data_IF_336251328825
#
_entry.id   IF_336251328825
#
_cell.length_a   1.000
_cell.length_b   1.000
_cell.length_c   1.000
_cell.angle_alpha   90.00
_cell.angle_beta   90.00
_cell.angle_gamma   90.00
#
_symmetry.space_group_name_H-M   'P 1'
#
loop_
_entity.id
_entity.type
_entity.pdbx_description
1 polymer ?
#
# COMPACT_ATOMS: atom_id res chain seq x y z
N UNK A 1 -6.37 8.72 9.91
CA UNK A 1 -6.24 7.06 10.26
C UNK A 1 -8.13 7.07 10.66
N UNK A 2 -8.69 7.96 10.50
CA UNK A 2 -10.08 8.14 10.98
C UNK A 2 -11.11 7.14 10.22
N UNK A 3 -10.98 6.77 9.14
CA UNK A 3 -11.64 6.18 8.21
C UNK A 3 -11.38 4.42 8.32
N UNK A 4 -10.12 4.28 9.31
CA UNK A 4 -9.83 2.52 9.36
C UNK A 4 -10.10 2.67 10.70
N UNK A 5 -10.99 3.86 11.81
CA UNK A 5 -11.35 3.26 13.39
C UNK A 5 -12.79 3.62 12.37
N UNK A 6 -13.68 4.51 11.60
CA UNK A 6 -15.14 4.35 11.58
C UNK A 6 -15.41 3.21 10.69
N UNK A 7 -14.57 3.04 9.41
CA UNK A 7 -15.18 2.26 8.60
C UNK A 7 -16.18 3.44 7.43
N UNK A 8 -16.23 4.27 7.54
CA UNK A 8 -16.80 5.40 6.82
C UNK A 8 -15.54 6.24 6.02
N UNK A 9 -16.09 6.79 4.91
CA UNK A 9 -15.22 7.92 3.94
C UNK A 9 -15.43 9.51 4.67
N UNK A 10 -14.96 9.36 6.34
CA UNK A 10 -15.09 10.79 6.57
C UNK A 10 -14.33 11.75 5.72
N UNK A 11 -13.39 11.41 4.67
CA UNK A 11 -12.63 12.38 4.19
C UNK A 11 -12.81 12.34 2.38
N UNK A 12 -13.49 12.66 2.12
CA UNK A 12 -14.28 12.23 1.17
C UNK A 12 -14.14 13.77 0.25
N UNK A 13 -14.84 14.51 1.32
CA UNK A 13 -14.74 15.74 0.10
C UNK A 13 -13.20 16.53 0.38
N UNK A 14 -12.19 16.14 1.16
CA UNK A 14 -11.03 16.85 1.30
C UNK A 14 -10.08 15.78 -0.03
N UNK A 15 -10.80 14.91 -0.06
CA UNK A 15 -10.22 14.24 -1.76
C UNK A 15 -10.33 14.53 -2.83
N UNK A 16 -11.96 15.08 -3.18
CA UNK A 16 -12.37 15.61 -4.37
C UNK A 16 -11.23 17.03 -4.65
N UNK A 17 -11.27 17.90 -3.45
CA UNK A 17 -10.59 18.88 -3.63
C UNK A 17 -9.41 18.97 -3.75
N UNK A 18 -8.84 17.84 -3.53
CA UNK A 18 -7.03 17.61 -3.74
C UNK A 18 -7.21 16.73 -5.58
N UNK A 19 -8.01 15.86 -5.86
CA UNK A 19 -8.10 15.50 -6.86
C UNK A 19 -8.78 16.09 -8.04
N UNK A 20 -9.48 17.09 -7.69
CA UNK A 20 -9.69 18.48 -8.53
C UNK A 20 -8.69 19.76 -8.63
N UNK A 21 -7.92 20.17 -8.13
CA UNK A 21 -7.15 21.23 -7.78
C UNK A 21 -5.58 20.32 -8.16
N UNK A 22 -5.53 19.45 -8.11
CA UNK A 22 -3.92 18.73 -8.47
C UNK A 22 -4.16 17.63 -9.70
N UNK A 23 -3.12 17.52 -10.13
CA UNK A 23 -2.67 16.48 -11.73
C UNK A 23 -1.51 15.30 -10.43
N UNK A 24 -2.61 15.10 -9.61
CA UNK A 24 -1.92 13.77 -9.00
C UNK A 24 -2.51 12.70 -8.83
N UNK A 25 -1.89 11.38 -9.20
CA UNK A 25 -2.54 10.19 -9.14
C UNK A 25 -2.72 9.82 -7.12
N UNK A 26 -3.86 9.51 -7.09
CA UNK A 26 -4.70 9.31 -5.82
C UNK A 26 -4.54 7.83 -5.33
N UNK A 27 -4.06 7.35 -3.99
CA UNK A 27 -4.19 6.38 -3.48
C UNK A 27 -4.80 6.47 -2.23
N UNK A 28 -5.81 5.66 -2.13
CA UNK A 28 -6.43 6.08 -0.86
C UNK A 28 -6.71 4.91 -0.14
N UNK A 29 -6.71 4.16 1.16
CA UNK A 29 -6.67 3.10 2.02
C UNK A 29 -7.14 3.66 3.44
N UNK A 30 -7.33 2.37 4.01
CA UNK A 30 -7.84 3.13 5.47
C UNK A 30 -9.19 2.84 5.61
N UNK A 31 -10.13 1.45 6.04
CA UNK A 31 -11.71 1.60 6.88
C UNK A 31 -12.14 1.41 5.41
N UNK A 32 -11.93 0.95 3.89
CA UNK A 32 -12.62 0.73 3.12
C UNK A 32 -13.22 -1.04 3.17
N UNK A 33 -14.60 -1.16 3.41
CA UNK A 33 -14.90 -2.42 3.98
C UNK A 33 -16.20 -3.19 2.77
N UNK A 34 -16.92 -2.42 2.21
CA UNK A 34 -18.09 -2.38 1.42
C UNK A 34 -17.40 -2.33 -0.23
N UNK A 35 -18.52 -2.33 -1.08
CA UNK A 35 -18.13 -1.91 -2.69
C UNK A 35 -19.08 -0.61 -2.57
N UNK A 36 -19.78 0.14 -1.88
CA UNK A 36 -20.47 1.47 -1.96
C UNK A 36 -19.06 2.44 -1.75
N UNK A 37 -18.19 2.17 -0.53
CA UNK A 37 -16.99 3.20 -0.60
C UNK A 37 -15.66 3.16 -1.06
N UNK A 38 -15.88 1.97 -2.09
CA UNK A 38 -14.97 2.05 -3.17
C UNK A 38 -15.30 2.69 -4.47
N UNK A 39 -17.01 2.38 -4.66
CA UNK A 39 -17.65 3.39 -5.64
C UNK A 39 -17.15 4.95 -5.30
N UNK A 40 -17.48 5.39 -4.44
CA UNK A 40 -17.19 6.42 -3.90
C UNK A 40 -15.99 7.31 -4.17
N UNK A 41 -15.13 6.18 -3.58
CA UNK A 41 -13.06 6.72 -4.25
C UNK A 41 -13.36 6.90 -5.48
N UNK A 42 -13.76 5.71 -6.14
CA UNK A 42 -13.63 5.52 -7.47
C UNK A 42 -14.63 7.06 -8.38
N UNK A 43 -15.17 7.17 -7.59
CA UNK A 43 -16.29 8.45 -8.28
C UNK A 43 -15.75 9.95 -8.14
N UNK A 44 -14.69 10.27 -7.26
CA UNK A 44 -14.29 10.94 -6.65
C UNK A 44 -12.85 11.13 -7.44
N UNK A 45 -12.36 9.93 -8.31
CA UNK A 45 -11.43 10.23 -9.17
C UNK A 45 -9.84 9.44 -8.50
N UNK A 46 -10.20 9.15 -7.25
CA UNK A 46 -9.13 8.27 -6.93
C UNK A 46 -8.21 7.22 -7.75
N UNK A 47 -7.23 7.39 -8.02
CA UNK A 47 -6.77 6.23 -8.57
C UNK A 47 -6.69 4.60 -8.39
N UNK A 48 -6.23 4.32 -7.11
CA UNK A 48 -6.86 3.26 -6.76
C UNK A 48 -7.44 3.13 -5.28
N UNK A 49 -8.00 2.02 -4.85
CA UNK A 49 -8.41 1.94 -3.48
C UNK A 49 -7.60 0.76 -2.97
N UNK A 50 -7.03 1.31 -1.70
CA UNK A 50 -6.15 -0.32 -0.92
C UNK A 50 -7.32 -0.65 0.03
N UNK A 51 -7.34 -2.07 -0.20
CA UNK A 51 -8.23 -3.01 0.52
C UNK A 51 -7.13 -3.94 1.54
N UNK A 52 -6.80 -3.31 2.93
CA UNK A 52 -5.91 -4.35 3.66
C UNK A 52 -6.70 -5.60 4.85
N UNK A 53 -7.26 -5.37 6.08
CA UNK A 53 -7.70 -6.09 6.77
C UNK A 53 -9.06 -6.75 6.51
N UNK A 54 -9.86 -5.77 5.51
CA UNK A 54 -11.22 -6.42 4.51
C UNK A 54 -10.86 -7.66 4.17
N UNK A 55 -9.82 -7.32 2.64
CA UNK A 55 -9.42 -8.48 1.77
C UNK A 55 -8.58 -9.77 2.44
N UNK A 56 -8.61 -9.40 3.84
CA UNK A 56 -7.81 -10.65 4.94
C UNK A 56 -8.47 -11.24 5.36
N UNK A 57 -9.37 -10.59 5.61
CA UNK A 57 -10.67 -10.78 6.05
C UNK A 57 -11.57 -11.72 5.91
N UNK A 58 -11.81 -11.32 4.91
CA UNK A 58 -12.86 -11.39 3.50
C UNK A 58 -12.23 -11.46 2.03
N UNK A 59 -11.74 -12.94 1.65
CA UNK A 59 -11.32 -13.05 0.24
C UNK A 59 -12.28 -12.93 -0.62
N UNK A 60 -13.06 -13.75 -0.75
CA UNK A 60 -14.66 -13.35 -1.47
C UNK A 60 -14.81 -11.79 -1.96
N UNK A 61 -14.61 -11.05 -0.75
CA UNK A 61 -14.60 -9.23 -0.51
C UNK A 61 -13.68 -9.03 -1.90
N UNK A 62 -12.41 -9.62 -1.41
CA UNK A 62 -11.23 -9.25 -2.53
C UNK A 62 -11.09 -9.16 -3.85
N UNK A 63 -11.85 -10.83 -4.18
CA UNK A 63 -12.47 -11.34 -5.50
C UNK A 63 -13.02 -10.41 -6.04
N UNK A 64 -13.88 -10.08 -5.99
CA UNK A 64 -15.49 -9.65 -6.07
C UNK A 64 -15.09 -8.13 -6.25
N UNK A 65 -13.69 -7.51 -5.19
CA UNK A 65 -14.03 -6.21 -5.75
C UNK A 65 -13.00 -5.86 -6.82
N UNK A 66 -12.04 -6.92 -7.08
CA UNK A 66 -11.06 -6.57 -8.09
C UNK A 66 -11.86 -6.68 -9.29
N UNK A 67 -13.14 -7.75 -9.62
CA UNK A 67 -13.48 -8.10 -10.64
C UNK A 67 -14.76 -6.86 -10.99
N UNK A 68 -15.25 -5.96 -9.91
CA UNK A 68 -16.16 -5.17 -9.93
C UNK A 68 -15.24 -3.53 -10.34
N UNK A 69 -14.08 -3.78 -9.86
CA UNK A 69 -13.43 -2.38 -10.34
C UNK A 69 -12.02 -2.65 -10.97
N UNK A 70 -12.09 -3.34 -12.16
CA UNK A 70 -10.69 -3.29 -12.91
C UNK A 70 -9.48 -2.59 -12.73
N UNK A 71 -8.31 -2.51 -12.68
CA UNK A 71 -7.35 -1.82 -12.03
C UNK A 71 -7.88 -0.90 -11.33
N UNK A 72 -8.45 -0.57 -10.55
CA UNK A 72 -8.70 0.32 -9.21
C UNK A 72 -8.26 -0.30 -7.68
N UNK A 73 -8.40 -1.51 -7.51
CA UNK A 73 -8.06 -2.22 -6.18
C UNK A 73 -6.33 -2.37 -6.30
N UNK A 74 -5.91 -1.95 -5.02
CA UNK A 74 -4.25 -2.41 -4.78
C UNK A 74 -5.09 -2.90 -3.43
N UNK A 75 -4.12 -4.31 -3.68
CA UNK A 75 -3.89 -4.77 -1.86
C UNK A 75 -2.57 -4.25 -0.87
N UNK A 76 -3.16 -3.88 0.37
CA UNK A 76 -2.57 -3.66 1.34
C UNK A 76 -2.04 -4.96 2.47
N UNK A 77 -0.88 -4.93 2.91
CA UNK A 77 -0.70 -6.52 3.42
C UNK A 77 0.25 -5.73 4.81
N UNK A 78 0.02 -5.70 5.69
CA UNK A 78 0.73 -5.50 6.89
C UNK A 78 1.32 -6.29 7.43
N UNK A 79 2.84 -6.42 7.47
CA UNK A 79 3.21 -8.04 8.11
C UNK A 79 4.20 -7.15 9.63
N UNK A 80 4.39 -8.20 9.72
CA UNK A 80 5.39 -8.80 11.36
C UNK A 80 6.15 -10.01 11.35
N UNK A 81 7.45 -9.83 11.19
CA UNK A 81 8.24 -11.09 11.09
C UNK A 81 7.51 -12.07 10.01
N UNK A 82 6.80 -11.65 9.55
CA UNK A 82 6.16 -12.95 8.37
C UNK A 82 4.88 -13.05 8.33
N UNK A 83 4.31 -12.33 9.33
CA UNK A 83 2.92 -12.65 9.78
C UNK A 83 1.82 -11.24 9.48
N UNK A 84 0.85 -11.52 8.86
CA UNK A 84 -0.13 -10.35 8.53
C UNK A 84 -0.61 -9.98 9.67
N UNK A 85 -0.89 -8.85 9.48
CA UNK A 85 -1.21 -7.76 10.86
C UNK A 85 -3.24 -7.37 10.34
N UNK A 86 -4.09 -6.89 11.16
CA UNK A 86 -5.22 -6.87 11.16
C UNK A 86 -5.51 -5.73 11.44
N UNK A 87 -6.50 -4.71 11.44
CA UNK A 87 -7.78 -4.01 12.50
C UNK A 87 -6.62 -3.05 12.52
N UNK A 88 -5.60 -2.61 12.21
CA UNK A 88 -4.83 -1.18 12.12
C UNK A 88 -3.35 -1.85 13.19
N UNK A 89 -2.94 -2.95 13.39
CA UNK A 89 -2.03 -3.23 13.55
C UNK A 89 -2.39 -4.12 14.85
N UNK A 90 -3.43 -3.85 15.28
CA UNK A 90 -3.90 -4.50 16.99
C UNK A 90 -3.96 -5.65 16.96
N UNK A 91 -4.57 -6.65 15.96
CA UNK A 91 -4.38 -8.25 16.29
C UNK A 91 -3.47 -8.66 15.02
N UNK A 92 -2.29 -9.21 15.39
CA UNK A 92 -1.51 -9.83 14.37
C UNK A 92 -2.64 -11.77 14.36
N UNK A 93 -2.54 -11.75 12.75
CA UNK A 93 -3.51 -12.97 12.54
C UNK A 93 -2.18 -13.73 12.44
N UNK A 94 -3.13 -15.08 12.38
CA UNK A 94 -1.85 -16.39 12.38
C UNK A 94 -1.37 -17.27 11.25
N UNK A 95 -2.06 -15.58 9.83
CA UNK A 95 -1.49 -16.10 8.58
C UNK A 95 -0.44 -15.54 8.20
N UNK A 96 0.44 -16.42 7.44
CA UNK A 96 1.56 -15.93 7.24
C UNK A 96 1.44 -15.11 5.31
N UNK A 97 2.10 -14.27 5.78
CA UNK A 97 2.09 -13.25 4.48
C UNK A 97 2.11 -13.99 3.02
N UNK A 98 3.21 -14.97 2.66
CA UNK A 98 3.53 -15.18 1.65
C UNK A 98 2.38 -16.67 1.08
N UNK A 99 1.97 -17.55 2.72
CA UNK A 99 0.87 -18.17 1.78
C UNK A 99 -0.53 -17.72 1.74
N UNK A 100 -0.72 -16.83 2.68
CA UNK A 100 -2.20 -15.43 1.82
C UNK A 100 -1.92 -15.00 0.48
N UNK A 101 -0.94 -14.74 0.30
CA UNK A 101 -0.39 -14.02 -0.89
C UNK A 101 -0.67 -15.03 -2.08
N UNK A 102 0.12 -16.52 -2.12
CA UNK A 102 -0.10 -17.61 -3.11
C UNK A 102 -1.69 -17.88 -3.16
N UNK A 103 -2.48 -17.95 -2.16
CA UNK A 103 -4.08 -17.60 -2.40
C UNK A 103 -4.80 -17.09 -3.22
N UNK A 104 -4.66 -15.66 -3.16
CA UNK A 104 -5.28 -14.22 -3.95
C UNK A 104 -4.89 -13.62 -4.96
N UNK A 105 -3.11 -14.50 -5.21
CA UNK A 105 -2.76 -13.87 -6.61
C UNK A 105 -3.20 -13.78 -7.96
N UNK A 106 -4.17 -15.12 -8.42
CA UNK A 106 -4.97 -14.61 -9.07
C UNK A 106 -6.62 -14.18 -9.08
N UNK A 107 -6.47 -12.98 -7.89
CA UNK A 107 -7.88 -12.26 -8.05
C UNK A 107 -7.89 -10.98 -8.92
N UNK A 108 -6.26 -10.39 -9.12
CA UNK A 108 -6.64 -9.39 -10.12
C UNK A 108 -6.46 -7.92 -9.52
N UNK A 109 -5.50 -8.05 -8.04
CA UNK A 109 -5.44 -6.82 -7.43
C UNK A 109 -4.10 -6.22 -8.41
N UNK A 110 -4.41 -4.84 -8.70
CA UNK A 110 -3.62 -4.31 -9.76
C UNK A 110 -2.04 -3.94 -9.46
N UNK A 111 -1.85 -4.07 -8.07
CA UNK A 111 -0.42 -3.57 -7.06
C UNK A 111 -0.90 -4.21 -5.30
N UNK A 112 0.25 -4.47 -5.02
CA UNK A 112 0.76 -4.98 -3.83
C UNK A 112 1.36 -3.92 -3.10
N UNK A 113 1.14 -2.70 -2.03
CA UNK A 113 1.50 -2.77 -1.03
C UNK A 113 1.91 -3.38 0.26
N UNK A 114 3.05 -3.14 0.38
CA UNK A 114 4.04 -4.30 1.67
C UNK A 114 4.57 -3.57 2.74
N UNK A 115 4.31 -4.09 3.34
CA UNK A 115 4.25 -2.99 4.64
C UNK A 115 5.07 -3.66 6.04
N UNK A 116 6.59 -3.54 6.10
CA UNK A 116 6.93 -3.96 7.18
C UNK A 116 6.55 -3.35 8.57
N UNK A 117 5.60 -3.23 9.76
CA UNK A 117 4.93 -2.44 10.64
C UNK A 117 6.18 -2.78 11.40
N UNK A 118 7.29 -3.15 11.69
CA UNK A 118 8.30 -3.22 12.87
C UNK A 118 8.67 -1.91 12.13
N UNK A 119 9.04 -1.57 10.87
CA UNK A 119 10.00 -0.62 10.23
C UNK A 119 9.09 0.82 10.18
N UNK A 120 7.60 0.74 10.20
CA UNK A 120 6.69 1.67 10.00
C UNK A 120 7.19 2.88 10.69
N UNK A 121 7.09 4.20 10.33
CA UNK A 121 7.50 4.86 11.12
C UNK A 121 8.84 5.37 12.05
N UNK A 122 9.70 4.24 12.37
CA UNK A 122 10.70 4.04 12.80
C UNK A 122 12.40 4.33 12.28
N UNK A 123 12.05 5.06 10.24
CA UNK A 123 13.14 5.40 9.79
C UNK A 123 14.79 4.44 10.44
N UNK A 124 14.54 3.38 9.80
CA UNK A 124 15.73 2.00 9.88
C UNK A 124 15.95 1.52 8.72
N UNK A 125 15.49 1.91 7.87
CA UNK A 125 15.20 1.60 6.39
C UNK A 125 14.49 0.25 6.50
N UNK A 126 14.08 0.37 5.16
CA UNK A 126 12.52 -0.77 4.90
C UNK A 126 13.20 -2.46 4.88
N UNK A 127 12.36 -3.32 5.05
CA UNK A 127 13.15 -4.23 5.44
C UNK A 127 13.19 -4.92 3.58
N UNK A 128 13.87 -4.90 2.61
CA UNK A 128 13.94 -5.24 1.25
C UNK A 128 14.05 -6.51 0.99
N UNK A 129 14.55 -7.51 2.09
CA UNK A 129 14.51 -8.78 1.99
C UNK A 129 13.46 -9.38 2.04
N UNK A 130 12.33 -9.55 2.58
CA UNK A 130 11.08 -9.44 3.13
C UNK A 130 10.53 -9.03 1.50
N UNK A 131 10.35 -7.59 1.55
CA UNK A 131 9.62 -7.32 0.42
C UNK A 131 10.28 -7.83 -1.08
N UNK A 132 11.77 -8.46 -1.53
CA UNK A 132 11.99 -8.92 -2.70
C UNK A 132 11.30 -10.49 -2.57
N UNK A 133 10.94 -11.26 -1.14
CA UNK A 133 10.39 -12.45 -1.36
C UNK A 133 8.67 -12.54 -1.25
N UNK A 134 8.34 -11.76 -1.09
CA UNK A 134 7.06 -10.82 -1.48
C UNK A 134 6.75 -10.30 -2.71
N UNK A 135 7.54 -9.74 -3.92
CA UNK A 135 7.54 -9.74 -4.99
C UNK A 135 8.01 -10.94 -5.78
N UNK A 136 8.92 -11.50 -5.38
CA UNK A 136 8.98 -12.96 -6.37
C UNK A 136 7.74 -13.79 -5.83
N UNK A 137 7.07 -13.53 -5.35
CA UNK A 137 5.98 -14.55 -4.75
C UNK A 137 4.38 -13.84 -5.36
N UNK A 138 4.43 -12.77 -5.77
CA UNK A 138 3.26 -11.51 -6.15
C UNK A 138 3.00 -11.90 -7.58
N UNK A 139 1.73 -11.90 -8.51
CA UNK A 139 1.60 -11.77 -9.85
C UNK A 139 1.63 -10.11 -10.07
N UNK A 140 1.32 -9.51 -9.50
CA UNK A 140 1.30 -7.85 -9.51
C UNK A 140 2.06 -7.19 -8.90
N UNK A 141 2.64 -5.90 -9.34
CA UNK A 141 3.73 -5.16 -9.28
C UNK A 141 3.86 -4.94 -7.37
N UNK A 142 4.88 -4.43 -7.10
CA UNK A 142 4.82 -4.40 -5.35
C UNK A 142 5.28 -2.84 -5.20
N UNK A 143 4.97 -2.32 -4.07
CA UNK A 143 5.08 -1.16 -3.52
C UNK A 143 6.10 -1.05 -1.99
N UNK A 144 7.07 -0.98 -2.29
CA UNK A 144 7.71 -0.95 -0.64
C UNK A 144 7.15 -0.02 0.03
N UNK A 145 7.07 -0.48 1.53
CA UNK A 145 6.36 0.47 2.24
C UNK A 145 6.80 0.22 4.06
N UNK A 146 7.69 1.24 4.85
CA UNK A 146 7.37 1.42 6.08
C UNK A 146 9.14 1.55 6.27
N UNK A 147 9.91 2.04 6.81
CA UNK A 147 11.11 2.26 7.31
C UNK A 147 11.75 3.00 6.91
N UNK A 148 11.81 3.73 5.22
CA UNK A 148 12.19 4.79 4.69
C UNK A 148 13.30 5.86 5.64
N UNK A 149 14.38 6.13 5.56
CA UNK A 149 14.89 6.75 6.34
C UNK A 149 15.79 8.09 5.39
N UNK A 150 15.99 7.95 4.40
CA UNK A 150 17.06 8.54 3.01
C UNK A 150 17.20 8.18 2.15
N UNK A 151 17.74 9.22 1.11
CA UNK A 151 17.62 9.04 -0.44
C UNK A 151 18.77 7.47 -0.78
N UNK A 152 19.41 7.13 0.22
CA UNK A 152 20.15 5.98 -0.07
C UNK A 152 19.11 4.66 0.08
N UNK A 153 18.41 4.58 1.01
CA UNK A 153 16.93 3.58 0.72
C UNK A 153 16.50 3.64 -0.49
N UNK A 154 16.51 4.47 -1.27
CA UNK A 154 15.49 4.79 -2.63
C UNK A 154 16.71 4.53 -3.52
N UNK A 155 17.71 5.13 -3.72
CA UNK A 155 19.07 4.25 -4.61
C UNK A 155 18.96 2.82 -4.44
N UNK A 156 18.98 2.09 -3.00
CA UNK A 156 19.19 0.66 -2.71
C UNK A 156 17.75 -0.03 -3.09
N UNK A 157 16.54 0.44 -3.38
CA UNK A 157 15.38 0.20 -3.79
C UNK A 157 15.73 -0.14 -5.35
N UNK A 158 16.12 1.00 -5.70
CA UNK A 158 16.76 0.91 -7.49
C UNK A 158 17.55 -0.21 -7.81
N UNK A 159 18.57 -0.24 -6.96
CA UNK A 159 19.41 -1.45 -6.98
C UNK A 159 18.96 -2.83 -6.74
N UNK A 160 17.89 -3.43 -6.11
CA UNK A 160 17.71 -4.53 -6.27
C UNK A 160 17.25 -5.31 -7.46
N UNK A 161 16.79 -4.84 -8.81
CA UNK A 161 16.96 -5.16 -10.00
C UNK A 161 15.55 -6.22 -9.60
N UNK A 162 14.66 -6.15 -8.86
CA UNK A 162 13.89 -7.56 -8.78
C UNK A 162 12.58 -6.26 -9.76
N UNK A 163 12.35 -6.80 -11.02
CA UNK A 163 11.12 -6.35 -12.00
C UNK A 163 10.11 -6.16 -11.15
N UNK A 164 9.36 -6.81 -10.81
CA UNK A 164 8.10 -6.91 -9.93
C UNK A 164 7.81 -5.99 -8.89
N UNK A 165 9.06 -5.29 -8.66
CA UNK A 165 9.31 -4.18 -7.31
C UNK A 165 9.01 -2.41 -8.25
N UNK A 166 7.68 -1.93 -8.17
CA UNK A 166 7.70 -0.68 -9.07
C UNK A 166 8.28 0.46 -8.36
N UNK A 167 8.16 0.49 -7.08
CA UNK A 167 8.35 1.76 -6.46
C UNK A 167 8.24 1.26 -4.61
N UNK A 168 7.90 2.90 -4.21
CA UNK A 168 8.64 2.60 -2.47
C UNK A 168 8.00 4.14 -2.18
N UNK A 169 6.79 3.79 -0.72
CA UNK A 169 6.10 4.47 0.00
C UNK A 169 7.44 5.49 1.08
N UNK A 170 7.17 6.99 0.17
CA UNK A 170 8.55 7.36 1.80
C UNK A 170 7.44 8.91 2.36
N UNK A 171 6.91 8.90 3.11
CA UNK A 171 6.45 9.00 4.42
C UNK A 171 7.21 9.99 5.29
N UNK A 172 6.96 9.62 6.68
CA UNK A 172 7.74 10.14 7.74
C UNK A 172 9.03 11.33 7.42
N UNK A 173 9.92 10.22 6.54
CA UNK A 173 11.17 11.14 6.28
C UNK A 173 10.94 12.12 5.48
N UNK A 174 9.81 12.27 4.79
CA UNK A 174 9.76 13.76 4.08
C UNK A 174 9.32 15.09 5.17
N UNK A 175 8.02 14.43 5.98
CA UNK A 175 7.46 15.58 7.24
C UNK A 175 8.93 15.98 8.21
N UNK A 176 9.39 15.02 8.40
CA UNK A 176 10.44 15.45 9.40
C UNK A 176 11.89 16.16 8.75
N UNK A 177 11.83 16.48 7.19
CA UNK A 177 12.69 16.86 6.30
C UNK A 177 14.06 15.79 6.61
N UNK A 178 13.81 14.83 6.56
CA UNK A 178 15.13 14.17 5.63
C UNK A 178 15.74 13.42 4.88
N UNK A 179 14.17 13.75 4.13
CA UNK A 179 14.29 13.69 2.61
C UNK A 179 14.14 14.86 2.07
N UNK A 180 14.20 15.58 0.72
CA UNK A 180 13.59 16.85 0.04
C UNK A 180 13.45 16.28 -1.09
N UNK A 181 11.94 17.04 -1.43
CA UNK A 181 11.28 16.39 -2.42
C UNK A 181 11.85 16.96 -3.76
N UNK A 182 13.02 17.85 -3.63
CA UNK A 182 14.01 18.23 -4.52
C UNK A 182 14.81 17.09 -5.21
N UNK A 183 15.07 16.87 -4.17
CA UNK A 183 16.52 15.59 -4.04
C UNK A 183 15.59 14.22 -4.35
N UNK A 184 14.79 14.32 -3.93
CA UNK A 184 13.96 13.02 -4.33
C UNK A 184 13.62 12.58 -5.57
N UNK A 185 13.01 13.91 -6.29
CA UNK A 185 12.75 13.87 -8.07
C UNK A 185 13.76 13.91 -8.61
N UNK A 186 15.10 14.81 -8.39
CA UNK A 186 15.81 14.45 -9.06
C UNK A 186 17.09 12.63 -9.13
N UNK A 187 16.03 12.27 -8.13
CA UNK A 187 16.76 10.98 -8.06
C UNK A 187 15.99 9.70 -8.94
N UNK A 188 14.45 10.35 -8.66
CA UNK A 188 13.74 9.41 -9.56
C UNK A 188 13.78 9.77 -11.32
N UNK A 189 13.83 10.97 -11.31
CA UNK A 189 14.08 11.22 -12.87
C UNK A 189 15.62 10.78 -13.50
N UNK A 190 16.86 10.44 -12.64
CA UNK A 190 18.24 9.91 -13.20
C UNK A 190 18.07 7.75 -13.22
#
# INVERSE_FOLDING_TARGET
>A
MDGALTGETVNIDIIEIIVSKFDLKIEIGGGVRNFESIQKYTDAGVEKVILGSAAIKDKNFLKEACQKFPDKIALGLDAKDGYLSVSGWKENSNLKTLEFLKDVNDYGASRLIYTDINRDGMKQSPNFQETVKVADTSNCPVIISGGVSSIDDIKKAKELGNKNIEGIIVGKAIYDGDIKLDELAKEIDA
#
